data_IF_924382608526
#
_entry.id   IF_924382608526
#
_cell.length_a   1.000
_cell.length_b   1.000
_cell.length_c   1.000
_cell.angle_alpha   90.00
_cell.angle_beta   90.00
_cell.angle_gamma   90.00
#
_symmetry.space_group_name_H-M   'P 1'
#
loop_
_entity.id
_entity.type
_entity.pdbx_description
1 polymer ?
#
# COMPACT_ATOMS: atom_id res chain seq x y z
N UNK A 1 10.34 8.38 -14.03
CA UNK A 1 10.09 7.84 -13.11
C UNK A 1 8.70 6.88 -13.53
N UNK A 2 7.64 6.97 -13.84
CA UNK A 2 6.14 6.17 -14.66
C UNK A 2 6.98 4.86 -15.14
N UNK A 3 7.82 4.88 -15.93
CA UNK A 3 8.48 3.56 -16.25
C UNK A 3 9.15 2.63 -15.88
N UNK A 4 9.62 3.45 -14.24
CA UNK A 4 10.14 2.54 -12.99
C UNK A 4 8.92 2.09 -12.25
N UNK A 5 8.48 2.76 -11.60
CA UNK A 5 6.89 2.33 -11.42
C UNK A 5 6.47 0.96 -11.71
N UNK A 6 5.83 1.03 -13.14
CA UNK A 6 5.33 0.56 -13.78
C UNK A 6 6.22 -0.78 -14.41
N UNK A 7 7.33 -1.22 -14.02
CA UNK A 7 8.35 -2.03 -13.96
C UNK A 7 8.15 -2.81 -13.00
N UNK A 8 7.95 -2.29 -12.26
CA UNK A 8 8.01 -2.77 -10.31
C UNK A 8 6.72 -3.37 -9.90
N UNK A 9 5.99 -2.90 -10.59
CA UNK A 9 4.12 -2.96 -10.48
C UNK A 9 3.81 -3.95 -11.08
N UNK A 10 4.30 -4.42 -12.26
CA UNK A 10 4.36 -5.46 -12.99
C UNK A 10 5.09 -6.39 -12.60
N UNK A 11 6.11 -6.60 -12.07
CA UNK A 11 6.76 -7.79 -11.15
C UNK A 11 6.37 -8.07 -10.36
N UNK A 12 5.83 -7.02 -9.22
CA UNK A 12 5.17 -7.65 -7.80
C UNK A 12 3.84 -7.63 -7.98
N UNK A 13 2.75 -7.82 -9.16
CA UNK A 13 1.78 -8.18 -9.73
C UNK A 13 1.44 -9.06 -9.76
N UNK A 14 2.72 -9.57 -11.08
CA UNK A 14 2.91 -11.10 -11.21
C UNK A 14 3.02 -12.20 -10.17
N UNK A 15 4.04 -11.68 -9.39
CA UNK A 15 4.55 -12.38 -8.41
C UNK A 15 3.48 -12.71 -7.07
N UNK A 16 2.91 -11.82 -7.09
CA UNK A 16 2.55 -12.05 -5.71
C UNK A 16 0.85 -11.28 -5.80
N UNK A 17 -0.26 -10.98 -6.90
CA UNK A 17 -1.26 -10.30 -6.42
C UNK A 17 -1.99 -11.50 -7.64
N UNK A 18 -2.05 -12.57 -7.98
CA UNK A 18 -3.07 -13.36 -8.46
C UNK A 18 -4.84 -13.06 -8.77
N UNK A 19 -5.13 -12.20 -7.74
CA UNK A 19 -6.69 -11.35 -7.89
C UNK A 19 -6.23 -10.08 -8.48
N UNK A 20 -5.33 -10.47 -8.74
CA UNK A 20 -5.39 -8.47 -9.72
C UNK A 20 -5.31 -8.96 -11.00
N UNK A 21 -4.68 -10.01 -11.13
CA UNK A 21 -4.28 -10.78 -12.75
C UNK A 21 -5.76 -10.67 -13.52
N UNK A 22 -5.80 -9.96 -15.04
CA UNK A 22 -6.22 -9.34 -15.98
C UNK A 22 -6.92 -8.21 -15.29
N UNK A 23 -7.20 -7.54 -14.17
CA UNK A 23 -7.66 -6.26 -13.89
C UNK A 23 -7.31 -5.02 -13.94
N UNK A 24 -7.64 -3.90 -14.78
CA UNK A 24 -6.68 -3.16 -15.19
C UNK A 24 -6.47 -1.83 -13.81
N UNK A 25 -4.70 -1.38 -14.00
CA UNK A 25 -4.77 -0.85 -12.73
C UNK A 25 -4.34 0.50 -13.02
N UNK A 26 -4.40 1.31 -13.34
CA UNK A 26 -3.52 2.85 -13.88
C UNK A 26 -2.97 3.38 -12.55
N UNK A 27 -1.50 3.21 -12.95
CA UNK A 27 -0.30 4.03 -12.34
C UNK A 27 0.04 5.82 -12.60
N UNK A 28 -0.76 6.38 -11.77
CA UNK A 28 -0.21 8.38 -12.26
C UNK A 28 0.99 8.33 -11.27
N UNK A 29 1.45 9.41 -11.84
CA UNK A 29 2.75 9.75 -11.07
C UNK A 29 2.24 11.08 -10.83
N UNK A 30 2.32 12.29 -9.80
CA UNK A 30 1.55 13.49 -9.61
C UNK A 30 2.31 13.83 -7.97
N UNK A 31 2.08 15.40 -7.81
CA UNK A 31 2.96 15.89 -6.53
C UNK A 31 1.62 15.96 -5.38
N UNK A 32 2.32 15.63 -4.25
CA UNK A 32 1.13 15.26 -3.57
C UNK A 32 1.72 14.91 -2.44
N UNK A 33 1.12 15.02 -0.81
CA UNK A 33 1.71 15.30 0.34
C UNK A 33 2.08 13.72 1.06
N UNK A 34 1.12 12.69 0.63
CA UNK A 34 1.41 11.48 1.18
C UNK A 34 2.29 10.79 -0.26
N UNK A 35 3.08 9.56 0.04
CA UNK A 35 3.87 8.79 -0.62
C UNK A 35 2.94 7.88 -1.96
N UNK A 36 1.88 7.45 -1.62
CA UNK A 36 1.53 6.93 -2.70
C UNK A 36 -0.27 7.13 -2.06
N UNK A 37 -1.42 6.67 -3.06
CA UNK A 37 -2.58 6.47 -2.88
C UNK A 37 -3.26 5.65 -3.81
N UNK A 38 -4.12 4.20 -3.11
CA UNK A 38 -4.86 3.49 -3.81
C UNK A 38 -6.47 4.29 -3.69
N UNK A 39 -7.16 4.08 -5.06
CA UNK A 39 -8.35 4.32 -5.43
C UNK A 39 -8.84 3.49 -6.24
N UNK A 40 -10.63 3.00 -5.79
CA UNK A 40 -11.08 1.93 -6.71
C UNK A 40 -12.13 3.22 -7.03
N UNK A 41 -13.06 3.15 -8.12
CA UNK A 41 -13.62 4.08 -8.76
C UNK A 41 -14.35 2.64 -9.50
N UNK A 42 -15.91 1.98 -8.58
CA UNK A 42 -16.07 0.91 -8.78
C UNK A 42 -17.05 0.69 -10.20
N UNK A 43 -17.80 -0.01 -10.92
CA UNK A 43 -16.81 -1.40 -10.55
C UNK A 43 -15.34 -1.12 -11.82
N UNK A 44 -15.36 -0.58 -12.22
CA UNK A 44 -14.00 -0.94 -13.50
C UNK A 44 -13.00 -0.23 -13.35
N UNK A 45 -12.75 1.27 -12.74
CA UNK A 45 -11.55 2.20 -12.75
C UNK A 45 -10.48 1.95 -11.38
N UNK A 46 -9.43 1.45 -11.38
CA UNK A 46 -8.60 1.13 -10.37
C UNK A 46 -7.61 1.89 -10.58
N UNK A 47 -6.68 2.95 -9.65
CA UNK A 47 -6.00 3.99 -9.71
C UNK A 47 -5.03 3.74 -8.71
N UNK A 48 -3.73 3.73 -8.91
CA UNK A 48 -2.49 3.90 -7.93
C UNK A 48 -1.99 5.26 -8.31
N UNK A 49 -1.80 5.97 -7.19
CA UNK A 49 -1.56 7.63 -7.45
C UNK A 49 0.32 7.42 -6.49
N UNK A 50 1.11 7.21 -7.38
CA UNK A 50 2.52 7.46 -6.63
C UNK A 50 3.22 8.99 -6.51
N UNK A 51 3.56 9.28 -5.70
CA UNK A 51 4.16 10.53 -5.14
C UNK A 51 5.61 10.98 -6.24
N UNK A 52 5.93 12.29 -6.78
CA UNK A 52 7.13 12.74 -7.32
C UNK A 52 7.69 12.51 -6.00
N UNK A 53 7.46 12.58 -4.34
CA UNK A 53 8.41 12.62 -3.84
C UNK A 53 8.81 11.28 -3.44
N UNK A 54 8.46 10.07 -4.13
CA UNK A 54 9.17 8.80 -4.13
C UNK A 54 10.48 9.10 -5.06
N UNK A 55 10.89 9.83 -5.76
CA UNK A 55 11.84 10.00 -6.98
C UNK A 55 13.06 9.61 -6.75
N UNK A 56 13.30 10.39 -5.45
CA UNK A 56 14.55 10.11 -4.98
C UNK A 56 14.99 8.67 -3.50
N UNK A 57 14.15 7.93 -3.99
CA UNK A 57 14.18 7.15 -3.10
C UNK A 57 14.64 5.29 -3.97
N UNK A 58 14.65 4.29 -3.37
CA UNK A 58 15.60 3.11 -3.83
C UNK A 58 14.52 2.21 -4.88
N UNK A 59 14.90 1.52 -5.37
CA UNK A 59 13.84 0.70 -5.65
C UNK A 59 13.10 -0.22 -4.75
N UNK A 60 13.98 -1.05 -3.90
CA UNK A 60 13.61 -1.75 -2.31
C UNK A 60 12.25 -0.92 -1.65
N UNK A 61 12.64 0.63 -1.10
CA UNK A 61 11.03 1.45 -0.87
C UNK A 61 9.73 1.59 -1.82
N UNK A 62 10.47 1.91 -3.06
CA UNK A 62 9.31 2.07 -3.80
C UNK A 62 8.60 0.51 -4.46
N UNK A 63 9.30 -0.58 -4.10
CA UNK A 63 8.41 -1.89 -3.93
C UNK A 63 7.49 -1.90 -2.74
N UNK A 64 8.48 -1.23 -1.74
CA UNK A 64 7.49 -1.63 -0.11
C UNK A 64 5.71 -0.99 -0.20
N UNK A 65 6.49 0.01 -0.92
CA UNK A 65 4.92 1.24 -1.23
C UNK A 65 4.14 0.63 -2.14
N UNK A 66 4.65 0.06 -3.36
CA UNK A 66 3.88 -0.39 -4.55
C UNK A 66 2.75 -1.64 -3.78
N UNK A 67 3.70 -2.86 -3.19
CA UNK A 67 2.86 -3.14 -2.77
C UNK A 67 2.08 -3.48 -1.65
N UNK A 68 2.16 -2.25 -0.61
CA UNK A 68 0.94 -1.68 0.11
C UNK A 68 -0.09 -1.25 -0.68
N UNK A 69 -0.01 -0.38 -1.80
CA UNK A 69 -1.29 0.13 -2.52
C UNK A 69 -1.62 -0.93 -3.64
N UNK A 70 -0.92 -1.98 -3.83
CA UNK A 70 -1.89 -3.21 -4.65
C UNK A 70 -2.31 -4.00 -3.20
N UNK A 71 -2.03 -4.17 -2.04
CA UNK A 71 -2.76 -5.22 -1.18
C UNK A 71 -3.80 -4.35 -1.10
N UNK A 72 -3.90 -2.93 -0.80
CA UNK A 72 -5.47 -2.23 -0.93
C UNK A 72 -6.35 -2.27 -1.84
N UNK A 73 -5.50 -2.32 -3.14
CA UNK A 73 -6.48 -3.26 -4.35
C UNK A 73 -7.20 -4.50 -4.20
N UNK A 74 -6.51 -5.25 -3.49
CA UNK A 74 -6.32 -6.46 -3.39
C UNK A 74 -7.91 -6.64 -2.52
N UNK A 75 -7.89 -6.16 -1.39
CA UNK A 75 -8.95 -5.96 -0.49
C UNK A 75 -10.16 -5.20 -1.13
N UNK A 76 -9.76 -4.37 -1.79
CA UNK A 76 -11.48 -3.29 -2.28
C UNK A 76 -12.02 -4.56 -3.21
N UNK A 77 -11.38 -5.36 -3.89
CA UNK A 77 -11.60 -6.92 -4.59
C UNK A 77 -12.56 -7.55 -3.35
N UNK A 78 -11.92 -8.04 -2.61
CA UNK A 78 -12.69 -8.47 -1.61
C UNK A 78 -13.70 -8.40 -0.74
N UNK A 79 -13.90 -6.99 -0.51
CA UNK A 79 -15.14 -6.14 0.15
C UNK A 79 -16.28 -6.24 -1.23
N UNK A 80 -15.62 -6.20 -2.35
CA UNK A 80 -16.58 -6.17 -3.14
C UNK A 80 -17.75 -4.33 -3.68
N UNK A 81 -18.39 -4.28 -4.06
CA UNK A 81 -18.82 -2.66 -4.48
C UNK A 81 -19.39 -2.10 -3.40
N UNK A 82 -20.75 -2.40 -2.63
CA UNK A 82 -21.54 -2.54 -2.27
C UNK A 82 -20.86 -2.18 -0.19
N UNK A 83 -19.48 -3.39 0.23
CA UNK A 83 -19.26 -2.96 1.28
C UNK A 83 -17.92 -1.66 1.02
N UNK A 84 -17.08 -1.74 0.08
CA UNK A 84 -16.13 -1.07 -0.22
C UNK A 84 -16.72 0.71 -0.59
N UNK A 85 -17.84 0.65 -0.68
CA UNK A 85 -18.96 2.28 -0.90
C UNK A 85 -19.08 2.53 0.91
N UNK A 86 -19.75 1.70 1.76
CA UNK A 86 -19.65 1.55 3.28
C UNK A 86 -18.22 2.20 3.63
N UNK A 87 -17.22 1.05 3.31
CA UNK A 87 -15.43 1.59 3.51
C UNK A 87 -15.27 2.93 3.53
N UNK A 88 -15.81 3.21 2.51
CA UNK A 88 -14.73 4.59 1.63
C UNK A 88 -15.68 5.81 2.63
N UNK A 89 -17.00 5.68 2.96
CA UNK A 89 -17.24 6.81 3.81
C UNK A 89 -16.69 6.78 4.71
N UNK A 90 -17.14 5.52 5.50
CA UNK A 90 -15.96 5.45 7.24
C UNK A 90 -14.79 5.98 6.89
N UNK A 91 -13.68 5.27 6.38
CA UNK A 91 -12.74 5.85 5.90
C UNK A 91 -12.10 7.52 5.98
N UNK A 92 -13.13 8.02 5.55
CA UNK A 92 -12.87 9.72 5.30
C UNK A 92 -13.77 10.58 6.89
N UNK A 93 -14.71 9.85 7.64
CA UNK A 93 -15.03 9.80 8.86
C UNK A 93 -14.52 9.55 10.34
N UNK A 94 -13.95 8.58 10.31
CA UNK A 94 -13.35 7.48 11.35
C UNK A 94 -11.92 7.62 11.16
N UNK A 95 -11.09 7.92 12.13
CA UNK A 95 -9.64 7.60 12.68
C UNK A 95 -9.38 6.25 12.58
N UNK A 96 -10.07 5.60 13.66
CA UNK A 96 -10.25 3.94 13.83
C UNK A 96 -10.30 3.52 12.56
N UNK A 97 -11.31 3.79 11.92
CA UNK A 97 -11.78 2.79 10.36
C UNK A 97 -10.33 3.20 9.47
N UNK A 98 -9.54 4.02 9.45
CA UNK A 98 -7.90 4.08 8.72
C UNK A 98 -6.94 2.92 9.65
N UNK A 99 -7.18 3.40 10.73
CA UNK A 99 -5.97 2.44 11.43
C UNK A 99 -6.42 1.20 10.87
N UNK A 100 -7.68 0.51 11.14
CA UNK A 100 -7.76 -0.86 11.02
C UNK A 100 -7.25 -1.48 9.26
N UNK A 101 -7.57 -0.39 8.42
CA UNK A 101 -7.76 -0.30 7.48
C UNK A 101 -6.29 -0.07 6.93
N UNK A 102 -5.40 0.44 7.68
CA UNK A 102 -3.79 0.92 7.03
C UNK A 102 -3.52 -0.32 7.46
N UNK A 103 -3.29 -1.06 8.93
CA UNK A 103 -2.64 -2.27 9.78
C UNK A 103 -3.27 -3.24 8.69
N UNK A 104 -4.61 -3.61 8.81
CA UNK A 104 -5.28 -4.63 7.84
C UNK A 104 -4.49 -4.67 6.45
N UNK A 105 -3.90 -3.61 6.07
CA UNK A 105 -3.10 -3.57 4.50
C UNK A 105 -1.55 -4.08 4.86
N UNK A 106 -0.84 -3.57 5.84
CA UNK A 106 0.37 -3.90 6.12
C UNK A 106 0.71 -5.28 6.36
N UNK A 107 -0.34 -5.74 7.30
CA UNK A 107 -0.37 -7.39 7.54
C UNK A 107 -0.48 -8.02 6.53
N UNK A 108 -1.42 -7.84 5.31
CA UNK A 108 -1.99 -8.36 4.10
C UNK A 108 0.16 -8.10 3.10
N UNK A 109 0.55 -6.89 3.16
CA UNK A 109 1.40 -6.53 2.64
C UNK A 109 3.04 -7.44 2.93
N UNK A 110 3.36 -8.23 4.63
CA UNK A 110 3.80 -8.63 5.18
C UNK A 110 3.79 -10.08 4.73
N UNK A 111 2.38 -10.75 4.63
CA UNK A 111 1.98 -12.22 4.01
C UNK A 111 2.35 -12.11 2.58
N UNK A 112 2.32 -11.40 1.68
CA UNK A 112 3.06 -11.19 0.57
C UNK A 112 4.41 -11.03 0.02
N UNK A 113 4.89 -11.56 1.33
CA UNK A 113 6.29 -11.35 1.25
C UNK A 113 7.35 -10.30 1.16
N UNK A 114 6.64 -8.88 1.73
CA UNK A 114 6.85 -7.65 1.28
C UNK A 114 7.59 -7.02 2.77
N UNK A 115 8.01 -7.74 3.42
CA UNK A 115 8.15 -7.24 4.55
C UNK A 115 9.07 -6.44 4.97
N UNK A 116 10.33 -6.58 4.80
CA UNK A 116 11.78 -6.20 4.83
C UNK A 116 11.51 -4.28 4.00
N UNK A 117 10.61 -4.30 2.64
CA UNK A 117 10.48 -3.42 1.92
C UNK A 117 9.46 -2.26 2.69
N UNK A 118 8.34 -2.56 3.37
CA UNK A 118 7.34 -2.31 4.32
C UNK A 118 8.34 -1.71 5.45
N UNK A 119 9.00 -2.64 6.16
CA UNK A 119 9.80 -2.60 7.44
C UNK A 119 10.21 -0.78 6.75
N UNK A 120 11.78 -0.70 5.53
CA UNK A 120 12.10 0.39 5.27
C UNK A 120 11.38 1.69 5.01
N UNK A 121 10.21 1.49 4.19
CA UNK A 121 9.41 2.22 4.18
C UNK A 121 8.85 2.75 5.23
N UNK A 122 8.27 2.23 6.45
CA UNK A 122 7.77 2.32 7.85
C UNK A 122 9.09 3.21 8.34
N UNK A 123 10.15 2.74 8.54
CA UNK A 123 11.37 4.09 9.12
C UNK A 123 11.45 4.89 8.54
N UNK A 124 10.95 5.24 7.26
CA UNK A 124 11.15 6.70 6.22
C UNK A 124 9.98 7.20 6.50
N UNK A 125 8.99 6.43 6.78
CA UNK A 125 7.71 7.58 7.01
C UNK A 125 7.60 8.03 8.43
N UNK A 126 8.26 7.01 9.53
CA UNK A 126 8.08 7.63 10.56
C UNK A 126 9.09 9.21 10.66
N UNK A 127 10.31 9.30 10.47
CA UNK A 127 10.96 10.85 9.99
C UNK A 127 10.72 11.69 9.51
N UNK A 128 9.71 11.33 8.42
CA UNK A 128 8.91 12.59 7.47
C UNK A 128 7.86 12.88 8.65
N UNK A 129 8.19 14.43 8.44
CA UNK A 129 7.46 15.57 9.36
C UNK A 129 6.17 15.54 8.78
N UNK A 130 5.93 15.15 7.15
CA UNK A 130 4.67 15.14 6.36
C UNK A 130 3.55 14.12 6.73
N UNK A 131 4.12 12.93 7.21
CA UNK A 131 3.23 11.57 7.67
C UNK A 131 3.18 11.62 9.19
N UNK A 132 3.62 12.59 10.11
CA UNK A 132 3.27 12.43 11.25
C UNK A 132 1.78 12.36 11.93
N UNK A 133 1.31 12.68 11.09
CA UNK A 133 -0.41 13.21 11.37
C UNK A 133 -1.05 11.87 11.48
N UNK A 134 -0.70 10.65 10.93
CA UNK A 134 -1.48 9.44 9.89
C UNK A 134 -0.40 8.37 10.42
N UNK A 135 1.06 8.30 10.81
CA UNK A 135 2.05 7.08 11.21
C UNK A 135 1.00 6.25 12.22
N UNK A 136 0.66 6.78 13.45
CA UNK A 136 -0.44 6.13 14.08
C UNK A 136 -1.44 5.22 13.40
N UNK A 137 -1.41 5.29 12.45
CA UNK A 137 -2.41 4.29 11.57
C UNK A 137 -1.64 3.28 10.97
N UNK A 138 -0.57 3.06 10.69
CA UNK A 138 0.41 1.93 10.29
C UNK A 138 1.16 1.40 11.64
N UNK A 139 1.54 -0.45 11.16
CA UNK A 139 1.93 -0.68 11.76
C UNK A 139 3.45 -0.31 12.58
N UNK A 140 3.94 -0.56 13.42
CA UNK A 140 5.24 -0.13 13.78
C UNK A 140 6.57 -0.98 13.22
N UNK A 141 7.82 -0.52 13.13
CA UNK A 141 9.06 -1.17 12.79
C UNK A 141 8.77 -2.39 13.73
N UNK A 142 8.91 -2.76 14.81
CA UNK A 142 8.76 -4.19 15.34
C UNK A 142 7.69 -4.85 15.36
N UNK A 143 7.01 -4.28 14.91
CA UNK A 143 5.63 -4.46 15.03
C UNK A 143 5.32 -5.11 13.89
N UNK A 144 5.88 -4.57 12.71
CA UNK A 144 6.25 -5.48 11.40
C UNK A 144 7.52 -6.57 11.85
N UNK A 145 8.27 -6.73 12.11
CA UNK A 145 9.52 -7.68 12.42
C UNK A 145 9.25 -8.84 13.11
N UNK A 146 8.11 -8.51 14.33
CA UNK A 146 7.74 -9.57 15.07
C UNK A 146 6.91 -10.35 14.64
N UNK A 147 5.81 -9.66 13.70
CA UNK A 147 4.94 -10.54 12.96
C UNK A 147 5.24 -11.36 11.71
N UNK A 148 6.26 -10.29 10.84
CA UNK A 148 7.46 -11.18 9.83
C UNK A 148 7.83 -12.38 10.31
N UNK A 149 8.20 -12.48 11.64
CA UNK A 149 9.64 -13.62 11.77
C UNK A 149 8.31 -14.54 12.32
N UNK A 150 7.12 -14.20 13.31
CA UNK A 150 6.37 -15.49 13.37
C UNK A 150 5.33 -16.54 12.17
N UNK A 151 5.26 -15.67 10.86
CA UNK A 151 4.82 -16.00 9.96
C UNK A 151 5.63 -16.51 8.84
N UNK A 152 6.83 -16.35 9.00
CA UNK A 152 8.57 -16.94 8.27
C UNK A 152 8.30 -15.85 7.05
N UNK A 153 8.18 -14.75 6.90
CA UNK A 153 7.90 -13.81 6.14
C UNK A 153 8.71 -12.81 5.83
N UNK A 154 9.80 -12.62 6.93
CA UNK A 154 11.09 -11.95 6.79
C UNK A 154 12.30 -12.49 6.56
N UNK A 155 12.30 -12.16 5.02
CA UNK A 155 13.31 -12.81 3.86
C UNK A 155 13.73 -11.64 3.43
#
# INVERSE_FOLDING_TARGET
MLKRVRRLADKIRKDSFPLLQGRRIYFIIAPFRFYALSVWIPPLIRLVIISTRVKPMSDFVITGIIAHELCHQERYLRMGTARYLRFAVGYLFSDKARTEEERATDFLTIEKGYARELHELTLISRTDKRHKTIIDNYLTPEEIIDHAMKSGKWV
#
